data_IF_426012511831
#
_entry.id   IF_426012511831
#
_cell.length_a   1.000
_cell.length_b   1.000
_cell.length_c   1.000
_cell.angle_alpha   90.00
_cell.angle_beta   90.00
_cell.angle_gamma   90.00
#
_symmetry.space_group_name_H-M   'P 1'
#
loop_
_entity.id
_entity.type
_entity.pdbx_description
1 polymer ?
#
# COMPACT_ATOMS: atom_id res chain seq x y z
N UNK A 1 -20.90 -69.92 -19.91
CA UNK A 1 -21.35 -69.36 -20.76
C UNK A 1 -22.21 -68.64 -20.70
N UNK A 2 -21.48 -67.46 -20.79
CA UNK A 2 -22.56 -65.97 -20.89
C UNK A 2 -21.78 -64.70 -20.11
N UNK A 3 -21.05 -64.29 -20.96
CA UNK A 3 -20.96 -63.43 -21.81
C UNK A 3 -20.39 -61.80 -21.25
N UNK A 4 -19.32 -61.39 -22.05
CA UNK A 4 -18.91 -60.07 -21.39
C UNK A 4 -19.83 -59.10 -21.75
N UNK A 5 -19.56 -57.31 -20.92
CA UNK A 5 -19.88 -56.55 -21.65
C UNK A 5 -18.68 -55.64 -20.88
N UNK A 6 -17.63 -55.49 -21.21
CA UNK A 6 -16.29 -54.27 -21.51
C UNK A 6 -17.95 -52.99 -21.42
N UNK A 7 -17.12 -51.77 -19.94
CA UNK A 7 -17.48 -50.53 -20.50
C UNK A 7 -16.43 -49.85 -19.89
N UNK A 8 -15.77 -49.59 -20.98
CA UNK A 8 -14.46 -48.88 -20.61
C UNK A 8 -15.20 -47.37 -20.74
N UNK A 9 -15.04 -46.61 -19.38
CA UNK A 9 -15.77 -45.47 -18.84
C UNK A 9 -14.37 -44.23 -19.18
N UNK A 10 -14.36 -43.38 -20.14
CA UNK A 10 -13.18 -41.93 -21.42
C UNK A 10 -12.82 -41.77 -19.76
N UNK A 11 -11.14 -41.45 -19.36
CA UNK A 11 -10.43 -40.54 -18.32
C UNK A 11 -11.07 -39.26 -18.39
N UNK A 12 -11.79 -38.52 -17.97
CA UNK A 12 -12.35 -37.25 -18.48
C UNK A 12 -11.27 -36.47 -17.43
N UNK A 13 -9.80 -36.59 -18.65
CA UNK A 13 -8.41 -35.49 -18.14
C UNK A 13 -9.57 -33.90 -17.59
N UNK A 14 -9.80 -33.29 -16.47
CA UNK A 14 -9.96 -31.84 -16.47
C UNK A 14 -8.61 -31.48 -16.40
N UNK A 15 -8.25 -30.67 -17.65
CA UNK A 15 -7.38 -29.91 -17.37
C UNK A 15 -7.53 -28.45 -16.48
N UNK A 16 -6.95 -28.91 -15.96
CA UNK A 16 -7.43 -27.78 -14.58
C UNK A 16 -6.58 -26.72 -15.84
N UNK A 17 -7.17 -25.93 -16.13
CA UNK A 17 -6.40 -24.37 -16.62
C UNK A 17 -5.27 -23.91 -15.21
N UNK A 18 -4.19 -24.14 -15.74
CA UNK A 18 -3.41 -23.42 -15.20
C UNK A 18 -3.19 -22.14 -15.33
N UNK A 19 -3.98 -21.49 -14.38
CA UNK A 19 -3.70 -19.88 -14.10
C UNK A 19 -1.83 -20.02 -14.14
N UNK A 20 -2.01 -19.07 -15.18
CA UNK A 20 -0.54 -18.48 -15.44
C UNK A 20 0.04 -18.18 -14.03
N UNK A 21 0.27 -18.95 -13.09
CA UNK A 21 0.60 -18.58 -11.53
C UNK A 21 2.38 -17.52 -11.91
N UNK A 22 2.13 -16.73 -12.61
CA UNK A 22 2.89 -15.43 -12.18
C UNK A 22 3.21 -15.01 -11.08
N UNK A 23 4.89 -15.27 -10.71
CA UNK A 23 5.15 -15.52 -9.59
C UNK A 23 5.25 -14.43 -8.76
N UNK A 24 4.12 -15.10 -8.09
CA UNK A 24 3.75 -13.53 -6.39
C UNK A 24 5.27 -12.76 -6.09
N UNK A 25 5.44 -11.67 -6.25
CA UNK A 25 6.67 -10.89 -5.51
C UNK A 25 6.62 -11.81 -3.85
N UNK A 26 7.83 -11.82 -3.80
CA UNK A 26 7.90 -12.75 -2.66
C UNK A 26 7.61 -11.35 -1.27
N UNK A 27 7.31 -11.50 -0.53
CA UNK A 27 7.01 -10.06 0.52
C UNK A 27 8.33 -10.70 1.34
N UNK A 28 8.37 -9.47 1.08
CA UNK A 28 9.89 -9.79 2.53
C UNK A 28 9.42 -9.57 3.78
N UNK A 29 9.97 -10.41 5.01
CA UNK A 29 9.36 -9.98 6.46
C UNK A 29 8.88 -8.70 6.67
N UNK A 30 9.83 -7.77 6.80
CA UNK A 30 9.90 -6.20 6.73
C UNK A 30 8.65 -5.54 5.81
N UNK A 31 8.66 -5.90 4.76
CA UNK A 31 7.13 -5.50 4.44
C UNK A 31 5.94 -5.81 4.51
N UNK A 32 6.03 -7.41 4.74
CA UNK A 32 4.70 -7.64 5.83
C UNK A 32 4.57 -7.71 7.20
N UNK A 33 5.52 -6.77 8.05
CA UNK A 33 5.38 -6.61 9.07
C UNK A 33 4.44 -4.79 9.10
N UNK A 34 5.07 -4.14 8.57
CA UNK A 34 4.47 -2.78 8.00
C UNK A 34 3.14 -3.21 7.23
N UNK A 35 3.01 -3.66 6.51
CA UNK A 35 1.74 -4.09 6.09
C UNK A 35 0.56 -4.27 7.10
N UNK A 36 0.94 -5.32 7.98
CA UNK A 36 -0.27 -5.92 8.62
C UNK A 36 -0.40 -4.77 9.96
N UNK A 37 0.79 -3.77 10.20
CA UNK A 37 0.63 -2.64 11.08
C UNK A 37 -0.87 -1.82 10.93
N UNK A 38 -0.37 -1.40 9.35
CA UNK A 38 -0.83 -0.07 8.52
C UNK A 38 -2.75 -0.46 8.62
N UNK A 39 -3.19 -1.25 8.73
CA UNK A 39 -5.17 -1.23 8.79
C UNK A 39 -5.50 -0.75 9.72
N UNK A 40 -6.39 0.13 8.88
CA UNK A 40 -6.62 1.08 9.95
C UNK A 40 -6.82 2.56 9.87
N UNK A 41 -7.13 3.37 10.67
CA UNK A 41 -7.54 4.47 10.79
C UNK A 41 -5.69 5.02 11.81
N UNK A 42 -5.17 5.95 11.23
CA UNK A 42 -4.22 6.86 11.50
C UNK A 42 -4.25 8.33 12.09
N UNK A 43 -3.39 8.79 12.67
CA UNK A 43 -3.02 10.73 13.05
C UNK A 43 -2.56 10.41 13.52
N UNK A 44 -1.43 11.99 12.38
CA UNK A 44 -0.03 12.24 12.70
C UNK A 44 -0.60 14.05 12.73
N UNK A 45 0.19 14.47 13.67
CA UNK A 45 0.34 15.60 13.89
C UNK A 45 1.79 16.47 13.59
N UNK A 46 1.54 17.53 12.61
CA UNK A 46 2.64 18.13 11.57
C UNK A 46 2.88 19.65 12.56
N UNK A 47 3.81 19.72 13.13
CA UNK A 47 4.09 21.21 13.74
C UNK A 47 4.26 21.47 11.84
N UNK A 48 3.85 22.90 12.00
CA UNK A 48 4.16 24.40 11.32
C UNK A 48 4.38 25.10 11.57
N UNK A 49 5.99 25.14 11.41
CA UNK A 49 7.03 26.48 12.15
C UNK A 49 7.49 27.26 11.56
N UNK A 50 6.50 27.38 10.44
CA UNK A 50 7.06 28.34 9.08
C UNK A 50 5.65 29.35 8.38
N UNK A 51 3.89 28.50 8.46
CA UNK A 51 2.74 29.36 8.51
C UNK A 51 2.37 29.96 9.85
N UNK A 52 1.15 30.88 9.91
CA UNK A 52 0.37 31.25 11.04
C UNK A 52 -0.09 30.44 11.19
N UNK A 53 -0.13 29.02 10.77
CA UNK A 53 -1.07 28.08 11.32
C UNK A 53 -0.45 26.87 12.40
N UNK A 54 0.99 27.20 12.83
CA UNK A 54 1.55 26.32 13.84
C UNK A 54 1.56 24.92 14.13
N UNK A 55 0.24 24.17 13.37
CA UNK A 55 0.06 23.14 13.01
C UNK A 55 -0.63 22.36 11.99
N UNK A 56 -0.84 21.63 11.47
CA UNK A 56 -1.74 20.50 11.00
C UNK A 56 -2.01 19.58 11.19
N UNK A 57 -3.14 18.35 10.94
CA UNK A 57 -3.58 17.30 11.36
C UNK A 57 -3.31 16.53 10.01
N UNK A 58 -2.70 15.24 9.81
CA UNK A 58 -2.90 14.49 8.90
C UNK A 58 -3.69 13.02 9.49
N UNK A 59 -5.02 12.92 8.43
CA UNK A 59 -5.26 11.14 8.86
C UNK A 59 -5.35 10.65 7.49
N UNK A 60 -4.95 9.21 8.08
CA UNK A 60 -4.83 8.76 6.97
C UNK A 60 -5.47 7.04 7.54
N UNK A 61 -6.79 6.71 6.47
CA UNK A 61 -7.08 5.80 6.49
C UNK A 61 -6.62 4.41 5.57
N UNK A 62 -6.14 3.51 5.68
CA UNK A 62 -5.37 1.92 5.12
C UNK A 62 -6.55 0.84 5.07
N UNK A 63 -6.82 0.83 3.99
CA UNK A 63 -7.71 -0.81 3.44
C UNK A 63 -6.54 -1.22 2.88
N UNK A 64 -5.43 -2.47 3.59
CA UNK A 64 -5.14 -3.31 3.36
C UNK A 64 -5.78 -4.18 1.79
N UNK A 65 -5.12 -4.68 0.92
CA UNK A 65 -5.31 -6.16 0.30
C UNK A 65 -5.53 -6.99 0.90
N UNK A 66 -6.32 -7.99 0.65
CA UNK A 66 -5.63 -9.46 0.50
C UNK A 66 -4.96 -10.34 0.36
N UNK A 67 -3.97 -9.83 -0.79
CA UNK A 67 -3.49 -10.03 -1.74
C UNK A 67 -2.68 -8.61 -2.06
N UNK A 68 -1.01 -8.72 -2.23
CA UNK A 68 -1.04 -7.31 -3.23
C UNK A 68 -1.24 -7.84 -4.54
N UNK A 69 -1.24 -6.70 -5.63
CA UNK A 69 -1.87 -6.45 -6.61
C UNK A 69 -0.99 -5.39 -7.63
N UNK A 70 -0.62 -6.12 -9.17
CA UNK A 70 -0.06 -5.38 -9.91
C UNK A 70 -0.96 -4.44 -10.58
N UNK A 71 -0.38 -2.92 -10.06
CA UNK A 71 -0.93 -2.05 -10.78
C UNK A 71 -0.13 -1.54 -11.91
N UNK A 72 -0.81 -1.79 -12.93
CA UNK A 72 -0.40 -0.77 -13.91
C UNK A 72 -0.84 0.43 -14.90
N UNK A 73 0.05 1.55 -14.69
CA UNK A 73 -0.54 2.86 -14.87
C UNK A 73 -0.99 2.96 -16.48
N UNK A 74 -2.08 3.84 -16.84
CA UNK A 74 -1.96 4.13 -18.24
C UNK A 74 -0.95 5.23 -18.57
N UNK A 75 -0.90 5.96 -17.81
CA UNK A 75 0.54 7.12 -18.13
C UNK A 75 1.90 6.51 -18.14
N UNK A 76 2.57 6.80 -18.93
CA UNK A 76 4.21 5.72 -19.38
C UNK A 76 5.26 6.43 -18.35
N UNK A 77 4.56 7.66 -17.68
CA UNK A 77 5.77 8.19 -17.07
C UNK A 77 5.43 7.68 -15.07
N UNK A 78 4.29 7.05 -15.21
CA UNK A 78 4.53 6.39 -13.64
C UNK A 78 4.95 4.65 -14.36
N UNK A 79 5.83 4.34 -13.51
CA UNK A 79 5.96 2.76 -13.36
C UNK A 79 4.98 1.67 -12.86
N UNK A 80 5.07 0.95 -13.61
CA UNK A 80 4.21 -0.78 -12.82
C UNK A 80 4.83 -0.47 -11.34
N UNK A 81 3.72 -0.89 -10.70
CA UNK A 81 4.23 -1.49 -9.20
C UNK A 81 2.80 -2.45 -8.34
N UNK A 82 3.64 -2.44 -7.22
CA UNK A 82 2.50 -3.26 -6.25
C UNK A 82 2.44 -2.77 -5.59
N UNK A 83 0.59 -2.77 -5.56
CA UNK A 83 -0.31 -2.08 -4.46
C UNK A 83 -0.53 -3.14 -3.58
N UNK A 84 -0.30 -2.94 -2.00
CA UNK A 84 -0.35 -3.69 -1.04
C UNK A 84 -2.08 -3.09 -0.21
N UNK A 85 -2.60 -2.14 -1.08
CA UNK A 85 -3.78 -1.48 -0.37
C UNK A 85 -3.73 -0.64 -0.94
N UNK A 86 -5.17 0.42 -0.30
CA UNK A 86 -5.56 1.85 -0.75
C UNK A 86 -5.29 2.68 0.54
N UNK A 87 -5.48 3.88 0.17
CA UNK A 87 -5.59 4.93 1.41
C UNK A 87 -5.64 5.85 1.19
N UNK A 88 -6.78 6.65 2.30
CA UNK A 88 -7.15 8.05 2.08
C UNK A 88 -6.69 8.59 3.21
N UNK A 89 -5.83 9.78 2.79
CA UNK A 89 -5.23 10.80 2.77
C UNK A 89 -5.92 11.89 3.69
N UNK A 90 -6.07 12.47 4.07
CA UNK A 90 -6.80 13.64 4.63
C UNK A 90 -6.19 14.27 5.49
N UNK A 91 -5.98 15.60 4.95
CA UNK A 91 -4.86 17.03 5.55
C UNK A 91 -6.52 17.96 5.99
N UNK A 92 -5.88 18.01 7.28
CA UNK A 92 -7.21 19.15 7.92
C UNK A 92 -6.01 20.58 8.55
N UNK A 93 -6.04 21.51 7.90
CA UNK A 93 -5.94 22.98 7.90
C UNK A 93 -6.56 23.51 8.76
N UNK A 94 -6.47 24.46 9.50
CA UNK A 94 -7.22 25.75 10.34
C UNK A 94 -8.73 25.15 10.72
N UNK A 95 -9.40 23.75 11.00
CA UNK A 95 -10.59 23.51 11.17
C UNK A 95 -11.82 23.22 10.05
N UNK A 96 -11.10 23.72 8.18
CA UNK A 96 -11.73 24.85 7.85
C UNK A 96 -11.33 24.14 6.33
N UNK A 97 -9.76 24.05 6.05
CA UNK A 97 -9.21 23.70 5.09
C UNK A 97 -8.93 22.06 4.81
N UNK A 98 -9.45 21.30 4.33
CA UNK A 98 -9.82 19.96 4.09
C UNK A 98 -9.09 19.55 2.94
N UNK A 99 -7.91 19.08 2.18
CA UNK A 99 -7.32 18.61 1.27
C UNK A 99 -7.61 16.70 1.54
N UNK A 100 -8.16 16.20 0.68
CA UNK A 100 -8.45 14.51 0.57
C UNK A 100 -7.79 13.80 -0.82
N UNK A 101 -7.02 12.96 -0.69
CA UNK A 101 -6.97 12.06 -1.77
C UNK A 101 -6.60 10.44 -1.62
N UNK A 102 -7.27 10.11 -2.72
CA UNK A 102 -7.07 8.28 -2.48
C UNK A 102 -6.43 8.06 -3.09
N UNK A 103 -5.29 7.12 -2.57
CA UNK A 103 -4.28 6.24 -3.10
C UNK A 103 -4.34 5.24 -3.35
N UNK A 104 -3.83 4.33 -4.26
CA UNK A 104 -2.74 3.05 -4.09
C UNK A 104 -1.88 3.54 -3.19
N UNK A 105 -1.12 2.66 -2.41
CA UNK A 105 0.41 2.53 -1.25
C UNK A 105 0.98 1.60 -1.85
N UNK A 106 2.31 1.66 -1.93
CA UNK A 106 3.07 0.46 -2.69
C UNK A 106 4.59 0.94 -0.91
N UNK A 107 4.68 -0.84 -0.48
CA UNK A 107 5.77 -0.68 0.16
C UNK A 107 7.33 -0.92 -0.32
N UNK A 108 8.39 -0.43 -0.25
CA UNK A 108 9.50 -0.88 -0.91
C UNK A 108 10.67 -1.18 0.48
N UNK A 109 11.72 -2.32 0.28
CA UNK A 109 13.02 -2.44 0.90
C UNK A 109 13.71 -2.69 -0.35
N UNK A 110 14.75 -1.78 -0.07
CA UNK A 110 15.86 -1.65 -1.46
C UNK A 110 16.77 -2.76 -1.39
N UNK A 111 17.21 -2.89 -0.34
CA UNK A 111 17.78 -4.31 0.14
C UNK A 111 17.53 -4.53 1.56
N UNK A 112 18.20 -5.50 2.09
CA UNK A 112 18.11 -5.93 3.58
C UNK A 112 18.42 -4.89 4.53
N UNK A 113 18.16 -4.45 5.91
CA UNK A 113 18.62 -3.52 6.96
C UNK A 113 18.07 -1.80 5.98
N UNK A 114 18.23 -1.83 4.70
CA UNK A 114 17.84 0.07 4.52
C UNK A 114 16.11 0.10 4.97
N UNK A 115 16.32 1.30 4.96
CA UNK A 115 15.27 1.74 5.47
C UNK A 115 14.12 1.60 4.55
N UNK A 116 12.76 1.54 5.26
CA UNK A 116 11.79 1.07 4.03
C UNK A 116 10.84 2.32 3.80
N UNK A 117 10.51 2.10 2.76
CA UNK A 117 9.57 3.49 1.95
C UNK A 117 8.15 3.03 1.81
N UNK A 118 7.59 3.99 1.87
CA UNK A 118 6.20 3.84 1.59
C UNK A 118 6.03 5.11 0.67
N UNK A 119 5.16 4.70 -0.39
CA UNK A 119 4.97 5.70 -1.70
C UNK A 119 3.42 5.68 -2.34
N UNK A 120 2.87 7.06 -2.36
CA UNK A 120 1.26 7.13 -2.22
C UNK A 120 0.72 7.32 -3.67
N UNK A 121 0.35 6.62 -4.77
CA UNK A 121 -0.25 6.89 -5.84
C UNK A 121 -1.60 7.47 -5.93
N UNK A 122 -1.66 8.45 -6.25
CA UNK A 122 -3.23 9.06 -6.35
C UNK A 122 -4.15 8.75 -7.50
N UNK A 123 -5.20 7.78 -7.46
CA UNK A 123 -5.87 7.99 -8.11
C UNK A 123 -7.34 8.11 -8.47
N UNK A 124 -7.84 8.11 -9.72
CA UNK A 124 -9.44 8.59 -9.91
C UNK A 124 -10.57 7.97 -9.80
N UNK A 125 -11.59 8.00 -9.75
CA UNK A 125 -12.59 7.48 -9.48
C UNK A 125 -13.08 5.97 -10.27
N UNK A 126 -12.12 6.14 -12.16
CA UNK A 126 -12.00 4.85 -12.45
C UNK A 126 -10.55 3.67 -12.42
N UNK A 127 -10.29 4.26 -10.91
CA UNK A 127 -8.89 3.23 -10.67
C UNK A 127 -7.54 3.77 -11.59
N UNK A 128 -7.48 4.94 -12.33
CA UNK A 128 -6.29 5.23 -12.75
C UNK A 128 -5.23 6.18 -12.16
N UNK A 129 -4.22 5.69 -12.13
CA UNK A 129 -3.02 7.06 -11.66
C UNK A 129 -3.15 8.20 -12.04
N UNK A 130 -3.57 9.69 -11.21
CA UNK A 130 -3.58 10.66 -11.48
C UNK A 130 -2.26 11.82 -10.72
N UNK A 131 -1.53 11.50 -10.62
CA UNK A 131 -0.89 12.06 -9.50
C UNK A 131 0.75 11.51 -9.44
N UNK A 132 1.70 12.26 -9.58
CA UNK A 132 3.02 12.33 -8.68
C UNK A 132 3.15 11.21 -7.98
N UNK A 133 4.18 9.91 -7.15
CA UNK A 133 4.50 9.52 -6.25
C UNK A 133 4.70 10.44 -5.14
N UNK A 134 3.86 10.28 -4.28
CA UNK A 134 4.26 10.71 -2.42
C UNK A 134 5.26 9.93 -1.93
N UNK A 135 5.97 10.18 -2.05
CA UNK A 135 7.08 8.97 -1.15
C UNK A 135 7.48 9.24 0.13
N UNK A 136 7.58 8.67 1.04
CA UNK A 136 7.87 9.24 2.32
C UNK A 136 9.18 7.71 2.89
N UNK A 137 9.55 7.91 3.98
CA UNK A 137 10.09 6.71 4.69
C UNK A 137 9.34 6.67 5.79
N UNK A 138 9.25 5.20 5.90
CA UNK A 138 8.23 4.33 7.27
C UNK A 138 8.91 4.14 7.70
N UNK A 139 8.47 3.74 9.74
CA UNK A 139 9.06 2.84 10.35
C UNK A 139 8.33 2.38 11.67
N UNK A 140 7.91 1.34 11.79
CA UNK A 140 7.03 0.57 12.41
C UNK A 140 7.55 0.86 13.77
N UNK A 141 6.54 0.86 15.01
CA UNK A 141 6.92 1.33 16.61
C UNK A 141 6.33 0.37 17.01
N UNK A 142 5.06 -0.12 16.90
CA UNK A 142 4.05 -0.77 17.59
C UNK A 142 3.11 -1.75 16.52
N UNK A 143 2.50 -2.39 17.27
CA UNK A 143 1.17 -3.16 16.61
C UNK A 143 0.10 -1.46 16.13
N UNK A 144 0.19 -0.12 16.45
CA UNK A 144 -0.60 0.42 16.78
C UNK A 144 -0.01 2.22 16.43
N UNK A 145 1.35 1.87 16.06
CA UNK A 145 1.83 3.07 15.75
C UNK A 145 3.08 3.29 14.86
N UNK A 146 3.95 3.96 14.27
CA UNK A 146 4.55 4.37 13.15
C UNK A 146 5.05 5.49 12.91
N UNK A 147 6.25 5.85 12.31
CA UNK A 147 6.68 6.76 11.75
C UNK A 147 6.73 7.09 10.38
N UNK A 148 6.62 7.95 9.92
CA UNK A 148 6.59 8.55 8.38
C UNK A 148 7.13 9.76 8.39
N UNK A 149 8.42 10.29 7.67
CA UNK A 149 9.52 11.23 7.23
C UNK A 149 9.42 11.36 5.71
N UNK A 150 9.50 12.26 5.00
CA UNK A 150 9.94 12.66 4.02
C UNK A 150 11.32 12.06 3.11
N UNK A 151 11.08 11.23 2.16
CA UNK A 151 12.06 10.61 1.47
C UNK A 151 13.16 11.99 0.66
N UNK A 152 14.17 11.41 0.98
CA UNK A 152 15.72 11.88 0.98
C UNK A 152 15.98 13.12 2.34
N UNK A 153 15.01 12.76 3.51
CA UNK A 153 15.51 13.69 4.64
C UNK A 153 16.15 12.55 6.03
N UNK A 154 16.33 12.71 6.73
CA UNK A 154 16.24 12.40 8.04
C UNK A 154 15.15 11.73 8.87
N UNK A 155 14.81 10.89 9.69
CA UNK A 155 13.89 10.87 10.63
C UNK A 155 14.28 12.44 11.95
N UNK A 156 15.33 12.80 12.06
CA UNK A 156 15.52 13.80 13.38
C UNK A 156 14.56 14.79 12.74
N UNK A 157 14.59 15.26 11.35
CA UNK A 157 14.41 16.36 10.59
C UNK A 157 13.03 16.78 10.76
N UNK A 158 11.81 15.80 10.51
CA UNK A 158 10.54 16.31 10.04
C UNK A 158 9.88 14.94 10.63
N UNK A 159 10.16 13.68 10.84
CA UNK A 159 9.07 12.26 11.24
C UNK A 159 7.74 12.58 12.48
N UNK A 160 7.18 12.32 11.87
CA UNK A 160 5.71 12.46 12.72
C UNK A 160 5.17 11.34 12.86
N UNK A 161 4.77 11.06 14.24
CA UNK A 161 4.44 9.77 14.41
C UNK A 161 3.07 9.80 14.47
N UNK A 162 2.20 8.35 13.50
CA UNK A 162 1.03 8.07 13.50
C UNK A 162 0.75 7.16 14.10
N UNK A 163 -0.56 7.55 15.28
CA UNK A 163 -1.32 6.59 16.21
C UNK A 163 -2.46 5.93 15.58
N UNK A 164 -2.82 4.89 15.87
CA UNK A 164 -4.03 4.36 15.46
C UNK A 164 -4.90 4.88 16.59
N UNK A 165 -6.48 4.95 15.68
CA UNK A 165 -7.61 5.34 16.25
C UNK A 165 -8.97 4.55 16.55
#
# INVERSE_FOLDING_TARGET
MKKLLSILFLSLCIAACSKDDTPKPEMNETVKQIWQTLNGRYIGFHEDKLSSAGSYTETIVFQPYSEPEEIKPTVILFPDFTAYGTAVITDTRFEEISGSSTCYYSIDVKYEGAIPTISFFEYGTDGEVVNSEDQRNIKVIDASSFKMWDYGLTEAENAIIYTKQ
#
